data_IF_388206808258
#
_entry.id   IF_388206808258
#
_cell.length_a   1.000
_cell.length_b   1.000
_cell.length_c   1.000
_cell.angle_alpha   90.00
_cell.angle_beta   90.00
_cell.angle_gamma   90.00
#
_symmetry.space_group_name_H-M   'P 1'
#
loop_
_entity.id
_entity.type
_entity.pdbx_description
1 polymer ?
#
# COMPACT_ATOMS: atom_id res chain seq x y z
N UNK A 1 -29.83 -1.93 18.44
CA UNK A 1 -30.11 -2.15 17.64
C UNK A 1 -29.30 -0.83 16.70
N UNK A 2 -28.40 -1.33 15.77
CA UNK A 2 -27.30 0.05 14.81
C UNK A 2 -27.83 -0.25 13.88
N UNK A 3 -27.53 0.94 13.20
CA UNK A 3 -28.54 1.30 11.49
C UNK A 3 -26.53 1.67 10.70
N UNK A 4 -26.66 1.85 9.75
CA UNK A 4 -25.80 1.54 8.88
C UNK A 4 -25.86 2.24 7.44
N UNK A 5 -24.97 3.16 6.51
CA UNK A 5 -25.05 3.19 5.17
C UNK A 5 -23.98 2.23 4.83
N UNK A 6 -24.84 1.75 3.53
CA UNK A 6 -24.05 1.00 2.71
C UNK A 6 -23.57 1.59 0.94
N UNK A 7 -23.01 1.53 0.17
CA UNK A 7 -22.21 1.73 -0.86
C UNK A 7 -21.43 0.33 -1.44
N UNK A 8 -22.32 0.55 -2.75
CA UNK A 8 -22.06 -1.12 -3.43
C UNK A 8 -21.78 -2.20 -2.57
N UNK A 9 -22.38 -2.26 -1.24
CA UNK A 9 -22.52 -3.72 -0.88
C UNK A 9 -21.54 -3.38 0.59
N UNK A 10 -20.71 -2.53 0.69
CA UNK A 10 -19.79 -2.52 1.63
C UNK A 10 -20.14 -1.23 2.85
N UNK A 11 -20.47 -1.50 3.83
CA UNK A 11 -20.87 -0.97 5.12
C UNK A 11 -19.48 0.32 5.40
N UNK A 12 -20.28 1.62 5.01
CA UNK A 12 -19.05 2.81 5.56
C UNK A 12 -19.45 3.13 6.61
N UNK A 13 -20.64 3.33 7.26
CA UNK A 13 -20.60 3.64 8.35
C UNK A 13 -21.95 3.27 9.57
N UNK A 14 -21.92 3.51 11.19
CA UNK A 14 -22.87 3.27 11.80
C UNK A 14 -23.26 4.32 12.57
N UNK A 15 -24.39 3.87 13.07
CA UNK A 15 -25.65 5.14 13.52
C UNK A 15 -26.23 4.15 14.67
N UNK A 16 -27.00 5.00 15.88
CA UNK A 16 -28.02 4.44 16.75
C UNK A 16 -28.93 4.71 16.40
N UNK A 17 -29.63 4.92 15.85
CA UNK A 17 -31.04 5.76 15.38
C UNK A 17 -31.14 5.49 13.45
N UNK A 18 -32.03 4.83 12.46
CA UNK A 18 -32.26 4.67 11.69
C UNK A 18 -32.77 6.45 11.12
N UNK A 19 -33.14 6.95 11.92
CA UNK A 19 -33.29 8.55 11.70
C UNK A 19 -31.26 9.41 10.99
N UNK A 20 -30.93 9.09 11.98
CA UNK A 20 -29.66 9.79 12.02
C UNK A 20 -28.67 8.89 10.72
N UNK A 21 -29.04 7.22 10.37
CA UNK A 21 -28.01 7.25 9.21
C UNK A 21 -28.68 7.60 8.30
N UNK A 22 -30.33 7.80 8.01
CA UNK A 22 -31.23 8.39 6.81
C UNK A 22 -30.55 9.71 6.59
N UNK A 23 -30.48 10.66 7.59
CA UNK A 23 -29.73 12.40 7.64
C UNK A 23 -28.51 12.16 6.81
N UNK A 24 -27.44 11.48 7.34
CA UNK A 24 -26.58 11.03 6.44
C UNK A 24 -26.13 10.95 5.05
N UNK A 25 -27.29 10.15 4.82
CA UNK A 25 -27.55 9.37 3.30
C UNK A 25 -27.70 10.52 2.85
N UNK A 26 -28.53 11.15 3.18
CA UNK A 26 -29.49 12.31 2.40
C UNK A 26 -28.24 13.57 2.30
N UNK A 27 -27.35 14.05 3.13
CA UNK A 27 -26.49 15.13 3.15
C UNK A 27 -25.34 14.28 2.38
N UNK A 28 -24.70 13.18 2.61
CA UNK A 28 -23.50 12.77 1.73
C UNK A 28 -23.80 12.95 0.12
N UNK A 29 -25.51 12.32 -0.50
CA UNK A 29 -26.15 12.29 -1.92
C UNK A 29 -26.36 14.03 -1.88
N UNK A 30 -26.47 14.80 -1.50
CA UNK A 30 -26.73 16.25 -2.26
C UNK A 30 -24.60 17.04 -1.87
N UNK A 31 -23.39 16.04 -1.68
CA UNK A 31 -22.10 16.31 -1.61
C UNK A 31 -21.69 15.32 -3.40
N UNK A 32 -22.41 14.34 -3.39
CA UNK A 32 -21.22 12.72 -3.89
C UNK A 32 -22.27 12.42 -4.65
N UNK A 33 -23.43 12.64 -5.15
CA UNK A 33 -24.90 12.18 -5.89
C UNK A 33 -25.01 10.72 -6.02
N UNK A 34 -24.19 10.12 -4.94
CA UNK A 34 -24.48 8.24 -4.72
C UNK A 34 -25.33 8.31 -4.19
N UNK A 35 -26.05 7.00 -4.22
CA UNK A 35 -26.91 6.25 -3.58
C UNK A 35 -26.11 5.50 -2.44
N UNK A 36 -26.47 5.72 -1.23
CA UNK A 36 -26.27 4.82 -0.08
C UNK A 36 -27.68 3.88 0.33
N UNK A 37 -27.34 3.37 0.65
CA UNK A 37 -28.74 2.23 1.26
C UNK A 37 -28.71 2.49 2.69
N UNK A 38 -29.78 2.77 3.53
CA UNK A 38 -29.67 2.66 4.75
C UNK A 38 -29.90 1.08 5.45
N UNK A 39 -28.85 0.14 6.42
CA UNK A 39 -29.94 -0.93 6.39
C UNK A 39 -29.40 -1.24 8.25
N UNK A 40 -29.79 -1.92 8.79
CA UNK A 40 -30.25 -2.88 10.09
C UNK A 40 -28.71 -3.20 10.07
N UNK A 41 -27.86 -2.99 10.90
CA UNK A 41 -26.51 -4.01 11.12
C UNK A 41 -26.60 -5.30 12.03
N UNK A 42 -26.01 -6.13 11.23
CA UNK A 42 -26.07 -7.60 11.89
C UNK A 42 -24.51 -7.47 12.55
N UNK A 43 -24.53 -8.63 13.43
CA UNK A 43 -23.43 -8.73 14.13
C UNK A 43 -22.80 -9.59 13.27
N UNK A 44 -23.30 -9.98 11.46
CA UNK A 44 -22.32 -10.40 10.72
C UNK A 44 -21.63 -9.67 9.82
N UNK A 45 -22.27 -8.20 9.63
CA UNK A 45 -22.21 -7.05 9.32
C UNK A 45 -20.58 -6.56 9.90
N UNK A 46 -21.12 -6.56 11.09
CA UNK A 46 -19.49 -6.26 11.59
C UNK A 46 -18.51 -7.14 11.48
N UNK A 47 -18.42 -8.36 11.52
CA UNK A 47 -17.34 -9.67 10.80
C UNK A 47 -16.82 -9.23 9.90
N UNK A 48 -17.61 -9.04 9.05
CA UNK A 48 -17.40 -8.57 7.72
C UNK A 48 -16.78 -7.06 7.46
N UNK A 49 -16.83 -6.75 8.05
CA UNK A 49 -15.99 -5.17 7.95
C UNK A 49 -14.41 -5.41 8.64
N UNK A 50 -14.55 -5.99 10.16
CA UNK A 50 -13.05 -6.56 10.03
C UNK A 50 -12.37 -7.02 9.44
N UNK A 51 -12.80 -8.35 9.07
CA UNK A 51 -12.29 -9.03 7.72
C UNK A 51 -12.14 -8.92 6.49
N UNK A 52 -12.72 -7.55 6.14
CA UNK A 52 -12.43 -6.66 5.24
C UNK A 52 -10.86 -5.61 5.27
N UNK A 53 -11.06 -5.04 6.66
CA UNK A 53 -10.21 -4.82 7.39
C UNK A 53 -8.79 -5.43 7.23
N UNK A 54 -8.78 -6.47 8.25
CA UNK A 54 -7.65 -7.92 8.48
C UNK A 54 -7.22 -7.59 6.59
N UNK A 55 -7.88 -8.21 5.28
CA UNK A 55 -7.46 -8.74 4.50
C UNK A 55 -6.85 -7.43 3.40
N UNK A 56 -7.32 -6.14 3.70
CA UNK A 56 -6.70 -4.88 3.14
C UNK A 56 -5.20 -4.85 4.04
N UNK A 57 -5.17 -4.72 5.28
CA UNK A 57 -3.52 -4.72 5.78
C UNK A 57 -2.99 -5.99 5.64
N UNK A 58 -3.34 -7.47 5.28
CA UNK A 58 -2.54 -8.24 4.67
C UNK A 58 -2.27 -8.11 3.36
N UNK A 59 -2.64 -7.57 1.99
CA UNK A 59 -2.45 -7.00 0.70
C UNK A 59 -1.29 -5.88 0.89
N UNK A 60 -1.42 -5.22 2.22
CA UNK A 60 -0.66 -3.81 2.24
C UNK A 60 0.79 -4.22 2.52
N UNK A 61 0.85 -5.19 3.39
CA UNK A 61 2.07 -5.70 3.62
C UNK A 61 2.68 -7.12 2.92
N UNK A 62 1.79 -7.51 1.98
CA UNK A 62 2.26 -8.58 0.83
C UNK A 62 2.91 -7.50 -0.32
N UNK A 63 2.14 -6.29 -0.45
CA UNK A 63 2.95 -5.76 -1.71
C UNK A 63 4.01 -5.18 -1.10
N UNK A 64 4.42 -4.85 0.22
CA UNK A 64 5.55 -4.07 1.24
C UNK A 64 6.91 -5.39 1.00
N UNK A 65 6.07 -6.67 1.03
CA UNK A 65 7.20 -7.75 1.12
C UNK A 65 7.74 -8.00 -0.35
N UNK A 66 6.92 -8.08 -1.27
CA UNK A 66 7.50 -8.21 -2.51
C UNK A 66 8.02 -6.34 -3.18
N UNK A 67 7.99 -5.58 -2.90
CA UNK A 67 8.85 -4.31 -2.64
C UNK A 67 10.04 -4.77 -1.99
N UNK A 68 10.33 -5.42 -0.62
CA UNK A 68 11.50 -5.76 -0.10
C UNK A 68 12.27 -6.59 -0.26
N UNK A 69 11.80 -8.07 -1.37
CA UNK A 69 12.15 -8.29 -2.06
C UNK A 69 13.26 -8.29 -3.85
N UNK A 70 12.03 -7.38 -3.96
CA UNK A 70 12.72 -6.57 -5.40
C UNK A 70 13.94 -6.01 -5.09
N UNK A 71 13.88 -5.43 -4.16
CA UNK A 71 15.51 -4.78 -3.54
C UNK A 71 16.24 -5.36 -3.41
N UNK A 72 16.39 -6.56 -2.34
CA UNK A 72 17.31 -7.45 -2.38
C UNK A 72 17.42 -7.96 -3.34
N UNK A 73 16.94 -8.50 -4.51
CA UNK A 73 17.53 -8.57 -5.37
C UNK A 73 18.30 -8.08 -6.41
N UNK A 74 18.13 -6.71 -6.57
CA UNK A 74 18.59 -5.84 -7.31
C UNK A 74 20.38 -5.01 -6.16
N UNK A 75 20.17 -5.60 -4.89
CA UNK A 75 20.91 -5.46 -4.14
C UNK A 75 22.57 -6.72 -4.77
N UNK A 76 21.50 -7.71 -4.55
CA UNK A 76 22.57 -9.46 -5.26
C UNK A 76 22.79 -8.86 -6.64
N UNK A 77 22.30 -8.45 -7.54
CA UNK A 77 22.62 -8.12 -9.23
C UNK A 77 23.96 -7.11 -9.39
N UNK A 78 24.03 -6.27 -8.10
CA UNK A 78 24.77 -5.03 -7.95
C UNK A 78 26.20 -5.53 -7.23
N UNK A 79 25.90 -6.26 -6.50
CA UNK A 79 27.90 -7.83 -5.78
C UNK A 79 27.55 -8.62 -6.66
N UNK A 80 27.18 -9.33 -7.54
CA UNK A 80 27.49 -10.13 -8.93
C UNK A 80 28.08 -9.20 -9.93
N UNK A 81 27.96 -7.77 -10.08
CA UNK A 81 28.53 -6.99 -11.03
C UNK A 81 30.07 -6.89 -10.64
N UNK A 82 30.03 -6.12 -9.28
CA UNK A 82 31.12 -5.50 -8.62
C UNK A 82 32.19 -7.10 -8.39
N UNK A 83 31.45 -8.13 -8.38
CA UNK A 83 32.45 -9.59 -8.05
C UNK A 83 33.33 -9.56 -9.41
N UNK A 84 32.14 -9.46 -10.41
CA UNK A 84 32.50 -9.68 -11.70
C UNK A 84 33.96 -8.87 -12.14
N UNK A 85 33.27 -7.79 -11.97
CA UNK A 85 34.47 -6.78 -12.84
C UNK A 85 36.22 -6.66 -11.62
N UNK A 86 35.91 -7.20 -10.19
CA UNK A 86 37.03 -7.44 -9.43
C UNK A 86 37.66 -9.13 -9.88
N UNK A 87 37.36 -9.55 -10.63
CA UNK A 87 38.04 -10.78 -11.18
C UNK A 87 38.26 -10.61 -12.12
N UNK A 88 38.13 -9.35 -12.99
CA UNK A 88 39.11 -9.22 -14.59
C UNK A 88 40.52 -8.27 -14.15
N UNK A 89 40.69 -8.18 -12.52
CA UNK A 89 41.69 -7.42 -12.49
C UNK A 89 41.36 -5.94 -12.19
N UNK A 90 40.69 -5.47 -12.64
CA UNK A 90 39.97 -4.13 -13.22
C UNK A 90 39.83 -3.23 -11.05
N UNK A 91 40.69 -3.37 -10.28
CA UNK A 91 39.92 -3.25 -8.84
C UNK A 91 39.65 -1.61 -8.92
N UNK A 92 40.30 -0.68 -9.65
CA UNK A 92 39.85 0.56 -9.84
C UNK A 92 38.46 0.79 -10.53
N UNK A 93 38.28 0.31 -11.54
CA UNK A 93 36.68 0.77 -11.83
C UNK A 93 35.70 -0.19 -11.07
N UNK A 94 36.08 -1.76 -10.87
CA UNK A 94 35.12 -1.94 -10.08
C UNK A 94 34.92 -1.56 -8.48
N UNK A 95 36.06 -0.61 -8.26
CA UNK A 95 35.45 0.34 -6.49
C UNK A 95 34.50 1.15 -7.66
N UNK A 96 35.20 2.29 -8.20
CA UNK A 96 34.26 3.23 -8.36
C UNK A 96 32.63 2.97 -9.03
N UNK A 97 32.54 1.66 -9.74
CA UNK A 97 30.82 1.18 -10.40
C UNK A 97 30.64 1.25 -8.61
N UNK A 98 30.98 0.09 -7.66
CA UNK A 98 30.40 0.04 -5.94
C UNK A 98 30.42 1.41 -5.62
N UNK A 99 31.20 2.37 -5.67
CA UNK A 99 30.69 3.58 -4.77
C UNK A 99 29.30 4.03 -5.48
N UNK A 100 29.68 4.46 -6.63
CA UNK A 100 28.13 4.61 -7.32
C UNK A 100 26.89 4.14 -7.34
N UNK A 101 26.93 3.20 -7.15
CA UNK A 101 25.86 1.86 -6.79
C UNK A 101 25.56 2.47 -5.33
N UNK A 102 26.15 2.03 -4.92
CA UNK A 102 26.02 2.87 -2.90
C UNK A 102 25.29 3.84 -2.83
N UNK A 103 26.09 5.12 -3.77
CA UNK A 103 25.30 6.04 -3.75
C UNK A 103 23.93 6.38 -4.19
N UNK A 104 23.53 5.53 -5.34
CA UNK A 104 22.36 5.54 -6.32
C UNK A 104 20.93 5.21 -4.85
N UNK A 105 22.02 3.70 -4.70
CA UNK A 105 20.67 3.23 -3.31
C UNK A 105 20.65 4.10 -2.25
N UNK A 106 21.56 4.67 -1.59
CA UNK A 106 21.60 5.75 -0.83
C UNK A 106 20.80 6.92 -1.06
N UNK A 107 20.61 7.53 -2.77
CA UNK A 107 19.65 8.79 -3.32
C UNK A 107 18.00 7.97 -3.02
N UNK A 108 17.92 7.22 -3.64
CA UNK A 108 16.79 6.09 -3.42
C UNK A 108 16.33 6.05 -2.40
N UNK A 109 16.71 5.53 -0.97
CA UNK A 109 16.13 5.70 0.59
C UNK A 109 16.21 7.32 0.98
N UNK A 110 16.53 8.14 0.23
CA UNK A 110 16.48 9.33 0.73
C UNK A 110 15.42 10.32 -0.10
N UNK A 111 15.01 9.84 -0.96
CA UNK A 111 13.35 9.72 -2.10
C UNK A 111 13.74 10.93 -3.25
N UNK A 112 15.52 10.54 -3.23
CA UNK A 112 15.67 11.37 -4.45
C UNK A 112 15.40 10.33 -5.56
N UNK A 113 14.83 10.84 -6.96
CA UNK A 113 14.74 10.31 -8.20
C UNK A 113 16.14 9.89 -8.70
N UNK A 114 16.39 8.73 -8.96
CA UNK A 114 17.37 8.10 -9.89
C UNK A 114 17.37 9.06 -11.03
N UNK A 115 18.97 9.47 -11.96
CA UNK A 115 19.19 9.44 -13.03
C UNK A 115 18.99 8.36 -13.50
N UNK A 116 18.24 7.65 -14.31
CA UNK A 116 18.51 6.37 -15.25
C UNK A 116 19.82 6.98 -16.73
N UNK A 117 20.61 6.01 -16.24
CA UNK A 117 21.34 6.12 -17.60
C UNK A 117 21.32 4.64 -18.63
#
# INVERSE_FOLDING_TARGET
>A
MRYGIKLDGVLEETYDTPEEAYYAVRFRYGDTGLFYEVVAVTSLDEKLCKMQEELEAYRKRELNLEAYRKRELNLLIALMGIKKELAWGDAENAVSKATYRIENIIRELQGGETEDE
#
